data_IF_901153798500
#
_entry.id   IF_901153798500
#
_cell.length_a   1.000
_cell.length_b   1.000
_cell.length_c   1.000
_cell.angle_alpha   90.00
_cell.angle_beta   90.00
_cell.angle_gamma   90.00
#
_symmetry.space_group_name_H-M   'P 1'
#
loop_
_entity.id
_entity.type
_entity.pdbx_description
1 polymer ?
#
# COMPACT_ATOMS: atom_id res chain seq x y z
N UNK A 1 -23.73 8.14 -1.33
CA UNK A 1 -22.69 8.84 -0.92
C UNK A 1 -22.63 10.54 -1.62
N UNK A 2 -21.88 10.87 -1.06
CA UNK A 2 -22.32 12.61 -1.68
C UNK A 2 -20.61 12.73 -2.57
N UNK A 3 -21.14 13.37 -4.10
CA UNK A 3 -20.23 13.84 -4.72
C UNK A 3 -19.04 14.87 -4.18
N UNK A 4 -17.82 14.78 -3.91
CA UNK A 4 -16.99 15.60 -3.57
C UNK A 4 -17.12 16.53 -4.79
N UNK A 5 -16.46 17.88 -4.89
CA UNK A 5 -16.02 18.18 -5.50
C UNK A 5 -14.57 18.38 -6.17
N UNK A 6 -14.37 18.48 -7.34
CA UNK A 6 -12.71 18.53 -7.75
C UNK A 6 -11.55 18.99 -7.15
N UNK A 7 -11.97 20.21 -6.95
CA UNK A 7 -11.33 21.32 -5.59
C UNK A 7 -11.11 21.28 -3.79
N UNK A 8 -12.71 20.33 -3.37
CA UNK A 8 -12.17 19.87 -2.25
C UNK A 8 -11.32 18.37 -2.03
N UNK A 9 -11.40 17.30 -3.30
CA UNK A 9 -10.35 16.48 -3.59
C UNK A 9 -9.15 16.96 -3.65
N UNK A 10 -8.61 17.96 -4.31
CA UNK A 10 -7.17 18.28 -4.05
C UNK A 10 -6.36 18.52 -2.84
N UNK A 11 -7.81 19.02 -1.85
CA UNK A 11 -7.23 19.57 -0.46
C UNK A 11 -7.79 18.83 0.54
N UNK A 12 -8.25 17.16 0.12
CA UNK A 12 -8.04 16.23 0.91
C UNK A 12 -6.71 15.81 0.77
N UNK A 13 -6.02 15.95 2.63
CA UNK A 13 -4.53 15.76 2.60
C UNK A 13 -4.72 13.81 3.22
N UNK A 14 -4.11 13.36 2.10
CA UNK A 14 -4.68 11.99 2.30
C UNK A 14 -3.87 10.88 3.89
N UNK A 15 -4.16 10.01 4.31
CA UNK A 15 -3.34 9.71 5.70
C UNK A 15 -2.00 10.08 5.70
N UNK A 16 -1.57 11.06 7.18
CA UNK A 16 -0.39 11.90 6.97
C UNK A 16 0.90 10.91 6.29
N UNK A 17 1.43 11.43 5.41
CA UNK A 17 2.40 10.98 4.87
C UNK A 17 3.83 10.41 6.17
N UNK A 18 3.77 11.12 6.88
CA UNK A 18 4.34 10.94 8.03
C UNK A 18 4.04 8.60 8.40
N UNK A 19 2.74 8.42 8.45
CA UNK A 19 2.59 7.53 9.29
C UNK A 19 3.63 5.81 8.28
N UNK A 20 3.92 6.16 7.07
CA UNK A 20 4.34 5.42 6.18
C UNK A 20 6.30 5.85 5.90
N UNK A 21 6.67 6.26 6.50
CA UNK A 21 7.71 7.13 7.14
C UNK A 21 8.94 5.54 7.20
N UNK A 22 9.89 5.65 6.07
CA UNK A 22 11.09 4.66 6.12
C UNK A 22 10.44 2.93 5.66
N UNK A 23 8.63 3.30 5.15
CA UNK A 23 8.71 2.41 4.11
C UNK A 23 8.69 2.18 2.50
N UNK A 24 8.80 1.11 2.07
CA UNK A 24 9.71 1.01 0.75
C UNK A 24 7.80 1.74 -0.09
N UNK A 25 7.31 2.37 0.01
CA UNK A 25 6.18 2.55 -0.17
C UNK A 25 6.09 2.58 -2.29
N UNK A 26 7.01 2.60 -2.89
CA UNK A 26 6.66 2.52 -3.89
C UNK A 26 6.95 1.11 -4.58
N UNK A 27 7.20 -0.08 -4.29
CA UNK A 27 7.41 -0.92 -4.33
C UNK A 27 5.96 -1.65 -4.23
N UNK A 28 5.66 -2.85 -5.11
CA UNK A 28 4.49 -3.47 -5.30
C UNK A 28 4.96 -4.92 -5.32
N UNK A 29 4.42 -5.79 -3.87
CA UNK A 29 4.51 -6.99 -3.63
C UNK A 29 3.53 -8.20 -4.45
N UNK A 30 3.77 -9.24 -5.20
CA UNK A 30 2.88 -9.93 -5.57
C UNK A 30 3.64 -10.76 -6.49
N UNK A 31 2.44 -11.88 -6.94
CA UNK A 31 3.40 -12.98 -8.01
C UNK A 31 2.61 -11.86 -9.51
N UNK A 32 3.56 -12.34 -10.71
CA UNK A 32 3.47 -11.65 -11.67
C UNK A 32 4.18 -10.11 -12.32
N UNK A 33 4.38 -9.76 -13.80
CA UNK A 33 5.28 -8.87 -14.15
C UNK A 33 4.87 -7.64 -13.66
N UNK A 34 3.53 -7.15 -13.23
CA UNK A 34 3.71 -5.87 -12.56
C UNK A 34 3.96 -5.55 -11.10
N UNK A 35 4.43 -6.41 -10.54
CA UNK A 35 4.81 -6.23 -9.09
C UNK A 35 6.47 -6.48 -9.23
N UNK A 36 7.15 -5.77 -8.67
CA UNK A 36 9.14 -5.19 -8.76
C UNK A 36 9.05 -6.22 -7.01
N UNK A 37 8.18 -6.76 -6.43
CA UNK A 37 9.29 -7.49 -4.98
C UNK A 37 7.72 -8.57 -5.02
N UNK A 38 8.40 -10.02 -3.93
CA UNK A 38 7.84 -11.22 -4.07
C UNK A 38 7.13 -10.92 -2.91
N UNK A 39 6.13 -12.00 -2.37
CA UNK A 39 5.45 -11.81 -1.70
C UNK A 39 5.85 -12.22 0.03
N UNK A 40 7.25 -13.03 -0.31
CA UNK A 40 8.22 -12.70 0.72
C UNK A 40 8.73 -11.71 0.76
N UNK A 41 9.13 -10.83 0.08
CA UNK A 41 9.82 -9.62 0.79
C UNK A 41 8.60 -8.49 1.45
N UNK A 42 7.24 -8.95 0.89
CA UNK A 42 5.99 -8.10 1.82
C UNK A 42 6.46 -9.03 3.50
N UNK A 43 6.58 -10.23 3.52
CA UNK A 43 6.53 -10.63 4.94
C UNK A 43 7.48 -10.41 5.81
N UNK A 44 8.94 -10.17 5.35
CA UNK A 44 9.44 -9.50 5.71
C UNK A 44 9.84 -8.21 6.70
N UNK A 45 8.96 -7.34 5.84
CA UNK A 45 8.32 -5.98 6.06
C UNK A 45 8.75 -5.92 7.69
N UNK A 46 8.73 -4.99 7.79
CA UNK A 46 8.25 -4.29 9.64
C UNK A 46 7.03 -4.26 9.69
N UNK A 47 6.34 -4.43 10.72
CA UNK A 47 4.72 -5.36 10.96
C UNK A 47 4.47 -3.69 10.77
N UNK A 48 5.02 -2.59 11.40
CA UNK A 48 4.37 -1.27 11.14
C UNK A 48 3.62 -1.10 9.38
N UNK A 49 4.63 -0.89 9.12
CA UNK A 49 4.59 -1.09 7.12
C UNK A 49 3.37 -1.85 6.93
N UNK A 50 3.26 -2.88 7.64
CA UNK A 50 2.33 -3.79 7.10
C UNK A 50 0.79 -3.83 7.52
N UNK A 51 0.99 -3.45 8.76
CA UNK A 51 -0.63 -2.59 9.66
C UNK A 51 -1.03 -1.96 9.05
N UNK A 52 -0.29 -0.90 8.61
CA UNK A 52 -0.85 0.67 8.10
C UNK A 52 -1.05 0.66 6.65
N UNK A 53 -1.23 -0.68 5.78
CA UNK A 53 -1.45 -0.19 4.21
C UNK A 53 -0.20 0.60 3.45
N UNK A 54 0.81 0.47 4.03
CA UNK A 54 1.94 1.22 3.42
C UNK A 54 2.56 0.88 2.19
N UNK A 55 2.06 -0.49 1.60
CA UNK A 55 2.91 -0.83 0.49
C UNK A 55 1.91 -1.40 -0.31
N UNK A 56 1.52 -1.44 -1.87
CA UNK A 56 0.80 -2.16 -2.37
C UNK A 56 0.98 -3.73 -2.31
N UNK A 57 0.03 -4.65 -2.07
CA UNK A 57 0.23 -6.06 -1.71
C UNK A 57 -0.75 -6.84 -2.39
N UNK A 58 -0.53 -7.74 -3.70
CA UNK A 58 -0.69 -8.43 -4.16
C UNK A 58 -2.02 -9.15 -3.13
N UNK A 59 -3.46 -9.62 -2.90
CA UNK A 59 -4.37 -10.25 -2.68
C UNK A 59 -3.62 -11.72 -2.57
N UNK A 60 -3.06 -12.25 -3.68
CA UNK A 60 -2.54 -13.83 -3.65
C UNK A 60 -1.13 -13.97 -3.22
N UNK A 61 -0.98 -13.20 -2.42
CA UNK A 61 0.24 -12.99 -1.55
C UNK A 61 -0.36 -13.75 0.01
N UNK A 62 -1.72 -13.72 0.10
CA UNK A 62 -2.55 -14.11 1.31
C UNK A 62 -2.85 -15.49 1.02
N UNK A 63 -2.73 -16.52 0.26
CA UNK A 63 -3.43 -17.66 -0.35
C UNK A 63 -4.65 -17.16 -1.15
N UNK A 64 -4.77 -18.47 -1.65
CA UNK A 64 -6.40 -18.30 -1.70
C UNK A 64 -7.60 -18.94 -0.74
N UNK A 65 -8.40 -18.49 -0.91
CA UNK A 65 -9.90 -18.07 -0.23
C UNK A 65 -10.22 -19.04 -0.65
#
# INVERSE_FOLDING_TARGET
MKKLSRNTLKNIKGADSSICAGCPTQNKYGPGPEYNQTCDNYFALPEYCKERNCVRVSIYCFGDW
#
